data_IF_304165216259
#
_entry.id   IF_304165216259
#
_cell.length_a   1.000
_cell.length_b   1.000
_cell.length_c   1.000
_cell.angle_alpha   90.00
_cell.angle_beta   90.00
_cell.angle_gamma   90.00
#
_symmetry.space_group_name_H-M   'P 1'
#
loop_
_entity.id
_entity.type
_entity.pdbx_description
1 polymer ?
#
# COMPACT_ATOMS: atom_id res chain seq x y z
N UNK A 1 -39.00 -37.09 -10.17
CA UNK A 1 -38.48 -35.89 -10.40
C UNK A 1 -39.63 -34.57 -10.77
N UNK A 2 -38.88 -33.80 -9.36
CA UNK A 2 -39.97 -32.81 -9.05
C UNK A 2 -39.53 -31.47 -10.40
N UNK A 3 -41.00 -31.04 -10.34
CA UNK A 3 -40.98 -29.42 -11.20
C UNK A 3 -39.74 -28.81 -10.98
N UNK A 4 -39.01 -28.64 -9.73
CA UNK A 4 -37.57 -27.91 -8.77
C UNK A 4 -37.01 -28.60 -10.32
N UNK A 5 -36.62 -29.42 -10.55
CA UNK A 5 -35.42 -30.28 -10.68
C UNK A 5 -35.45 -30.36 -12.81
N UNK A 6 -36.31 -30.02 -13.13
CA UNK A 6 -36.17 -29.24 -14.67
C UNK A 6 -35.93 -28.52 -14.45
N UNK A 7 -36.84 -27.29 -13.92
CA UNK A 7 -36.32 -25.72 -13.65
C UNK A 7 -34.48 -25.67 -13.76
N UNK A 8 -33.92 -26.13 -12.56
CA UNK A 8 -32.50 -26.29 -12.67
C UNK A 8 -31.53 -26.93 -13.57
N UNK A 9 -31.94 -27.73 -14.51
CA UNK A 9 -31.79 -28.47 -15.34
C UNK A 9 -31.86 -27.82 -16.45
N UNK A 10 -32.81 -26.88 -16.74
CA UNK A 10 -32.95 -25.98 -17.81
C UNK A 10 -31.94 -24.63 -17.83
N UNK A 11 -31.74 -23.91 -16.50
CA UNK A 11 -31.00 -23.15 -16.10
C UNK A 11 -29.86 -23.88 -16.38
N UNK A 12 -29.06 -24.50 -15.79
CA UNK A 12 -27.64 -25.24 -16.43
C UNK A 12 -27.31 -25.18 -17.44
N UNK A 13 -28.33 -25.85 -18.57
CA UNK A 13 -28.10 -25.58 -19.99
C UNK A 13 -28.45 -24.16 -20.57
N UNK A 14 -28.93 -23.11 -20.18
CA UNK A 14 -28.60 -22.05 -20.15
C UNK A 14 -27.32 -21.69 -20.07
N UNK A 15 -27.07 -21.51 -18.83
CA UNK A 15 -25.96 -20.99 -18.28
C UNK A 15 -24.37 -21.57 -19.29
N UNK A 16 -24.95 -22.96 -19.78
CA UNK A 16 -23.66 -23.71 -20.74
C UNK A 16 -23.70 -22.96 -21.73
N UNK A 17 -24.58 -22.72 -22.62
CA UNK A 17 -24.71 -22.11 -23.68
C UNK A 17 -24.39 -20.40 -24.04
N UNK A 18 -24.59 -19.67 -22.49
CA UNK A 18 -24.25 -18.01 -22.73
C UNK A 18 -22.56 -18.09 -22.31
N UNK A 19 -21.93 -19.16 -22.13
CA UNK A 19 -20.56 -18.82 -22.42
C UNK A 19 -19.58 -18.54 -23.30
N UNK A 20 -20.38 -18.61 -24.55
CA UNK A 20 -19.77 -18.05 -26.18
C UNK A 20 -20.79 -17.04 -26.52
N UNK A 21 -19.77 -15.92 -26.90
CA UNK A 21 -20.48 -14.36 -27.45
C UNK A 21 -21.69 -15.29 -28.42
N UNK A 22 -21.60 -16.03 -29.52
CA UNK A 22 -23.01 -16.21 -30.00
C UNK A 22 -24.16 -17.23 -29.24
N UNK A 23 -23.61 -17.68 -28.19
CA UNK A 23 -24.77 -18.11 -27.50
C UNK A 23 -25.59 -16.85 -26.12
N UNK A 24 -24.79 -16.08 -26.15
CA UNK A 24 -25.09 -14.76 -25.35
C UNK A 24 -26.24 -13.89 -26.32
N UNK A 25 -25.62 -13.75 -27.63
CA UNK A 25 -26.70 -13.54 -28.58
C UNK A 25 -28.31 -14.00 -28.63
N UNK A 26 -27.88 -15.60 -28.96
CA UNK A 26 -28.80 -16.15 -29.37
C UNK A 26 -29.79 -16.66 -28.10
N UNK A 27 -29.18 -15.75 -27.28
CA UNK A 27 -30.38 -15.96 -25.59
C UNK A 27 -30.92 -14.71 -25.13
N UNK A 28 -30.72 -13.64 -26.02
CA UNK A 28 -30.80 -11.85 -25.93
C UNK A 28 -32.39 -12.00 -25.38
N UNK A 29 -33.07 -13.01 -26.29
CA UNK A 29 -34.93 -13.15 -25.71
C UNK A 29 -35.19 -13.58 -24.39
N UNK A 30 -34.22 -14.30 -23.49
CA UNK A 30 -33.78 -15.00 -22.32
C UNK A 30 -33.82 -14.11 -21.36
N UNK A 31 -33.31 -12.80 -21.41
CA UNK A 31 -33.15 -12.05 -20.60
C UNK A 31 -34.51 -11.28 -19.99
N UNK A 32 -35.15 -10.99 -20.28
CA UNK A 32 -36.58 -10.56 -20.03
C UNK A 32 -37.04 -11.65 -18.89
N UNK A 33 -37.21 -12.48 -19.45
CA UNK A 33 -37.62 -13.67 -18.72
C UNK A 33 -37.02 -14.02 -17.47
N UNK A 34 -35.81 -13.91 -17.42
CA UNK A 34 -34.94 -14.10 -16.17
C UNK A 34 -35.11 -13.38 -15.33
N UNK A 35 -34.81 -11.99 -15.81
CA UNK A 35 -35.62 -10.56 -15.45
C UNK A 35 -36.36 -10.81 -14.33
N UNK A 36 -37.37 -11.15 -15.08
CA UNK A 36 -39.03 -11.09 -14.28
C UNK A 36 -39.16 -12.18 -13.02
N UNK A 37 -38.56 -13.41 -13.20
CA UNK A 37 -38.39 -14.07 -12.32
C UNK A 37 -37.21 -14.25 -11.00
N UNK A 38 -36.90 -13.38 -11.00
CA UNK A 38 -35.68 -13.07 -9.94
C UNK A 38 -36.11 -12.57 -8.40
N UNK A 39 -37.40 -12.03 -8.62
CA UNK A 39 -38.20 -11.13 -6.92
C UNK A 39 -39.22 -12.75 -6.63
N UNK A 40 -39.42 -13.45 -7.50
CA UNK A 40 -40.35 -15.38 -6.99
C UNK A 40 -39.01 -16.14 -6.77
N UNK A 41 -38.33 -16.09 -6.99
CA UNK A 41 -37.31 -17.32 -7.41
C UNK A 41 -36.76 -17.61 -5.71
N UNK A 42 -36.86 -18.96 -5.53
CA UNK A 42 -36.59 -19.71 -4.49
C UNK A 42 -34.54 -19.54 -4.25
N UNK A 43 -33.81 -19.75 -3.52
CA UNK A 43 -32.77 -19.38 -3.35
C UNK A 43 -31.13 -20.27 -4.26
N UNK A 44 -31.66 -21.41 -4.57
CA UNK A 44 -31.38 -22.11 -5.09
C UNK A 44 -31.47 -21.61 -7.41
N UNK A 45 -32.57 -21.63 -7.53
CA UNK A 45 -32.98 -21.00 -8.62
C UNK A 45 -32.48 -19.71 -9.09
N UNK A 46 -32.05 -18.37 -7.63
CA UNK A 46 -32.11 -17.11 -7.93
C UNK A 46 -30.26 -17.10 -8.23
N UNK A 47 -29.45 -18.42 -7.57
CA UNK A 47 -28.06 -18.05 -7.82
C UNK A 47 -28.03 -18.52 -9.18
N UNK A 48 -28.84 -19.91 -9.93
CA UNK A 48 -28.29 -19.71 -11.37
C UNK A 48 -28.99 -18.84 -12.24
N UNK A 49 -30.12 -18.37 -11.96
CA UNK A 49 -30.29 -16.65 -12.97
C UNK A 49 -29.33 -15.86 -12.78
N UNK A 50 -29.17 -15.85 -11.27
CA UNK A 50 -27.72 -14.52 -11.24
C UNK A 50 -26.41 -15.08 -12.27
N UNK A 51 -26.36 -16.08 -12.48
CA UNK A 51 -25.14 -16.81 -13.20
C UNK A 51 -25.66 -16.38 -14.35
N UNK A 52 -26.63 -17.19 -15.21
CA UNK A 52 -26.89 -16.91 -16.54
C UNK A 52 -26.88 -16.00 -16.72
N UNK A 53 -28.15 -14.38 -16.18
CA UNK A 53 -27.63 -12.93 -15.98
C UNK A 53 -26.25 -12.79 -16.21
N UNK A 54 -25.32 -12.85 -15.25
CA UNK A 54 -23.84 -12.57 -15.71
C UNK A 54 -23.43 -12.56 -17.00
N UNK A 55 -23.61 -13.85 -17.49
CA UNK A 55 -22.97 -14.34 -18.88
C UNK A 55 -23.47 -13.68 -19.99
N UNK A 56 -24.59 -13.34 -19.46
CA UNK A 56 -25.32 -12.80 -20.57
C UNK A 56 -24.98 -11.20 -20.86
N UNK A 57 -24.82 -10.76 -19.57
CA UNK A 57 -24.23 -9.30 -19.76
C UNK A 57 -22.78 -8.84 -19.83
N UNK A 58 -21.85 -9.91 -20.15
CA UNK A 58 -20.66 -10.36 -20.37
C UNK A 58 -20.21 -9.70 -22.09
N UNK A 59 -20.09 -8.85 -21.71
CA UNK A 59 -19.41 -8.20 -23.03
C UNK A 59 -20.53 -7.98 -24.30
N UNK A 60 -21.71 -7.99 -24.24
CA UNK A 60 -22.80 -8.02 -25.24
C UNK A 60 -24.07 -6.62 -25.13
N UNK A 61 -23.37 -5.64 -26.01
CA UNK A 61 -23.82 -4.40 -25.82
C UNK A 61 -25.13 -4.09 -25.73
N UNK A 62 -26.05 -4.94 -26.50
CA UNK A 62 -27.61 -5.23 -26.82
C UNK A 62 -28.38 -5.31 -25.31
N UNK A 63 -27.91 -6.29 -24.75
CA UNK A 63 -28.11 -7.42 -23.70
C UNK A 63 -27.90 -6.18 -22.25
N UNK A 64 -26.63 -5.78 -22.23
CA UNK A 64 -26.61 -4.60 -21.26
C UNK A 64 -27.27 -3.34 -21.31
N UNK A 65 -27.38 -2.79 -22.31
CA UNK A 65 -28.59 -1.93 -22.87
C UNK A 65 -29.89 -1.97 -21.94
N UNK A 66 -30.51 -3.02 -22.72
CA UNK A 66 -32.04 -4.22 -22.65
C UNK A 66 -32.13 -4.39 -20.88
N UNK A 67 -30.81 -4.46 -20.34
CA UNK A 67 -30.95 -5.11 -19.18
C UNK A 67 -31.22 -3.40 -18.23
N UNK A 68 -30.38 -2.40 -18.36
CA UNK A 68 -31.11 -1.54 -17.71
C UNK A 68 -32.41 -0.40 -18.54
N UNK A 69 -32.60 -0.78 -19.40
CA UNK A 69 -34.01 -0.65 -19.59
C UNK A 69 -35.34 -0.96 -19.18
N UNK A 70 -34.84 -2.41 -18.13
CA UNK A 70 -35.66 -3.32 -17.35
C UNK A 70 -35.65 -2.90 -16.15
N UNK A 71 -35.04 -1.96 -15.96
CA UNK A 71 -34.60 -1.48 -14.30
C UNK A 71 -33.83 -2.78 -13.63
N UNK A 72 -33.39 -3.64 -14.24
CA UNK A 72 -32.19 -4.30 -14.45
C UNK A 72 -31.67 -4.39 -12.48
N UNK A 73 -30.82 -3.28 -12.40
CA UNK A 73 -29.44 -3.26 -11.63
C UNK A 73 -30.60 -3.64 -10.19
N UNK A 74 -31.97 -2.79 -10.18
CA UNK A 74 -32.94 -2.67 -8.92
C UNK A 74 -33.58 -3.82 -8.62
N UNK A 75 -33.82 -4.72 -9.85
CA UNK A 75 -34.18 -5.92 -9.69
C UNK A 75 -33.08 -7.28 -9.11
N UNK A 76 -31.90 -6.90 -9.77
CA UNK A 76 -31.32 -7.80 -8.79
C UNK A 76 -30.81 -7.56 -7.66
N UNK A 77 -30.59 -6.17 -7.46
CA UNK A 77 -30.82 -5.40 -5.44
C UNK A 77 -31.65 -5.93 -5.12
N UNK A 78 -32.80 -5.87 -5.51
CA UNK A 78 -34.33 -6.40 -4.39
C UNK A 78 -34.77 -7.58 -4.55
N UNK A 79 -34.06 -8.66 -5.70
CA UNK A 79 -34.47 -10.09 -4.92
C UNK A 79 -33.16 -10.44 -4.26
N UNK A 80 -32.39 -10.14 -4.23
CA UNK A 80 -31.09 -10.34 -3.14
C UNK A 80 -31.32 -10.57 -1.98
N UNK A 81 -31.48 -8.71 -1.51
CA UNK A 81 -31.93 -8.31 -0.42
C UNK A 81 -32.92 -8.68 0.13
N UNK A 82 -34.09 -9.53 -0.67
CA UNK A 82 -35.36 -9.89 -0.03
C UNK A 82 -35.06 -11.67 1.03
N UNK A 83 -34.07 -12.31 1.04
CA UNK A 83 -33.56 -12.92 1.55
C UNK A 83 -33.59 -12.53 3.09
N UNK A 84 -34.20 -13.13 4.15
CA UNK A 84 -33.51 -12.62 5.53
C UNK A 84 -31.97 -12.66 6.18
N UNK A 85 -31.32 -13.85 5.02
CA UNK A 85 -29.54 -14.27 5.04
C UNK A 85 -29.13 -14.15 3.73
N UNK A 86 -28.43 -13.31 3.29
CA UNK A 86 -28.11 -13.24 2.55
C UNK A 86 -26.68 -14.23 2.05
N UNK A 87 -26.96 -15.24 1.04
CA UNK A 87 -25.97 -16.20 0.89
C UNK A 87 -24.83 -15.70 -0.12
N UNK A 88 -23.29 -15.58 0.37
CA UNK A 88 -21.83 -15.53 -0.39
C UNK A 88 -21.94 -15.73 -1.54
N UNK A 89 -22.66 -16.40 -2.54
CA UNK A 89 -22.64 -16.90 -3.65
C UNK A 89 -23.35 -16.45 -4.05
N UNK A 90 -24.67 -16.48 -3.59
CA UNK A 90 -25.81 -15.47 -4.31
C UNK A 90 -25.09 -14.02 -4.53
N UNK A 91 -24.65 -13.39 -3.93
CA UNK A 91 -24.02 -11.88 -3.48
C UNK A 91 -22.98 -11.66 -4.70
N UNK A 92 -21.89 -13.00 -4.59
CA UNK A 92 -20.64 -12.85 -5.73
C UNK A 92 -21.50 -12.75 -7.06
N UNK A 93 -22.22 -14.09 -7.62
CA UNK A 93 -23.13 -14.14 -8.66
C UNK A 93 -23.44 -12.39 -9.16
N UNK A 94 -24.79 -11.77 -7.98
CA UNK A 94 -25.18 -10.62 -8.42
C UNK A 94 -24.30 -9.69 -8.75
N UNK A 95 -23.06 -9.40 -7.56
CA UNK A 95 -21.84 -8.34 -7.65
C UNK A 95 -21.42 -8.65 -9.23
N UNK A 96 -21.56 -9.67 -9.63
CA UNK A 96 -20.73 -9.86 -11.21
C UNK A 96 -21.42 -9.78 -12.20
N UNK A 97 -22.74 -9.53 -12.09
CA UNK A 97 -23.52 -9.39 -13.24
C UNK A 97 -23.43 -7.92 -13.52
N UNK A 98 -23.43 -7.22 -12.10
CA UNK A 98 -23.82 -5.79 -12.36
C UNK A 98 -22.60 -4.75 -12.09
N UNK A 99 -21.57 -5.81 -12.03
CA UNK A 99 -19.87 -5.12 -12.52
C UNK A 99 -20.19 -5.42 -14.21
N UNK A 100 -20.17 -6.71 -15.01
CA UNK A 100 -20.65 -6.60 -16.12
C UNK A 100 -21.57 -6.06 -16.75
N UNK A 101 -22.38 -5.48 -16.24
CA UNK A 101 -23.59 -4.01 -16.80
C UNK A 101 -22.29 -3.07 -16.64
N UNK A 102 -22.04 -2.44 -15.93
CA UNK A 102 -21.21 -1.48 -15.22
C UNK A 102 -19.93 -1.48 -16.44
N UNK A 103 -19.61 -2.19 -17.00
CA UNK A 103 -18.38 -2.21 -18.17
C UNK A 103 -18.97 -1.47 -18.98
N UNK A 104 -20.24 -1.10 -19.75
CA UNK A 104 -20.58 -0.65 -20.69
C UNK A 104 -20.89 0.80 -21.15
N UNK A 105 -20.38 1.12 -19.94
CA UNK A 105 -19.99 2.96 -19.43
C UNK A 105 -21.12 3.73 -18.81
N UNK A 106 -21.01 4.77 -19.13
CA UNK A 106 -21.50 5.83 -17.80
C UNK A 106 -22.95 5.46 -17.76
N UNK A 107 -24.01 5.64 -18.41
CA UNK A 107 -25.13 5.55 -18.30
C UNK A 107 -25.30 4.30 -17.43
N UNK A 108 -24.63 2.75 -18.26
CA UNK A 108 -24.67 2.01 -16.99
C UNK A 108 -24.17 1.53 -15.64
N UNK A 109 -23.25 2.45 -15.27
CA UNK A 109 -22.73 2.83 -14.12
C UNK A 109 -23.49 3.32 -13.30
N UNK A 110 -23.90 4.78 -13.82
CA UNK A 110 -24.86 5.21 -13.23
C UNK A 110 -26.30 4.78 -12.07
N UNK A 111 -26.62 3.83 -13.33
CA UNK A 111 -27.75 3.06 -12.92
C UNK A 111 -27.72 2.15 -12.15
N UNK A 112 -26.42 1.29 -12.45
CA UNK A 112 -25.76 0.34 -11.66
C UNK A 112 -25.58 0.86 -9.81
N UNK A 113 -25.03 2.63 -9.61
CA UNK A 113 -24.95 2.87 -8.70
C UNK A 113 -26.16 3.39 -7.81
N UNK A 114 -26.62 4.22 -8.69
CA UNK A 114 -28.21 4.21 -8.01
C UNK A 114 -29.29 3.29 -7.49
N UNK A 115 -28.81 1.76 -7.82
CA UNK A 115 -29.66 0.87 -7.68
C UNK A 115 -29.04 0.08 -6.33
N UNK A 116 -27.87 0.55 -5.92
CA UNK A 116 -27.00 -0.33 -5.11
C UNK A 116 -26.45 0.84 -3.69
N UNK A 117 -25.83 2.22 -4.46
CA UNK A 117 -25.88 3.04 -3.27
C UNK A 117 -27.05 3.32 -2.43
N UNK A 118 -26.83 3.76 -1.20
CA UNK A 118 -26.08 3.11 0.16
C UNK A 118 -26.50 1.55 0.52
N UNK A 119 -27.83 1.42 0.37
CA UNK A 119 -28.13 0.07 1.15
C UNK A 119 -27.57 -0.86 0.81
N UNK A 120 -27.51 -1.66 -0.44
CA UNK A 120 -27.66 -2.52 -0.83
C UNK A 120 -25.68 -2.90 -0.73
N UNK A 121 -25.18 -1.62 -1.12
CA UNK A 121 -23.47 -1.42 -1.34
C UNK A 121 -23.31 -2.06 0.61
N UNK A 122 -23.65 -1.66 1.64
CA UNK A 122 -23.59 -2.07 2.95
C UNK A 122 -23.84 -3.32 3.19
N UNK A 123 -25.19 -3.62 3.05
CA UNK A 123 -25.39 -5.24 2.92
C UNK A 123 -24.11 -6.33 2.70
N UNK A 124 -23.82 -5.70 1.19
CA UNK A 124 -22.93 -6.71 0.17
C UNK A 124 -21.36 -6.67 1.21
N UNK A 125 -21.48 -5.31 1.62
CA UNK A 125 -20.19 -5.36 2.37
C UNK A 125 -19.47 -6.05 4.00
N UNK A 126 -21.20 -6.03 4.61
CA UNK A 126 -21.27 -6.76 5.36
C UNK A 126 -21.21 -8.49 5.83
N UNK A 127 -21.39 -9.10 4.66
CA UNK A 127 -20.89 -10.33 4.41
C UNK A 127 -19.77 -11.09 4.95
N UNK A 128 -18.49 -10.50 4.84
CA UNK A 128 -17.49 -10.26 5.10
C UNK A 128 -16.75 -11.85 5.05
N UNK A 129 -17.03 -12.01 3.54
CA UNK A 129 -16.40 -13.36 2.61
C UNK A 129 -15.59 -12.84 1.77
N UNK A 130 -14.57 -13.72 1.33
CA UNK A 130 -13.46 -13.03 0.04
C UNK A 130 -14.28 -13.72 -1.38
N UNK A 131 -15.06 -14.47 -1.32
CA UNK A 131 -15.67 -14.52 -2.64
C UNK A 131 -16.37 -13.45 -3.18
N UNK A 132 -16.98 -12.50 -2.33
CA UNK A 132 -17.54 -11.45 -2.38
C UNK A 132 -16.93 -10.24 -2.22
N UNK A 133 -15.81 -10.00 -1.36
CA UNK A 133 -14.97 -8.65 -1.47
C UNK A 133 -14.82 -8.45 -2.95
N UNK A 134 -13.75 -9.51 -3.73
CA UNK A 134 -13.22 -9.08 -5.20
C UNK A 134 -14.12 -8.48 -6.57
N UNK A 135 -15.38 -9.09 -6.01
CA UNK A 135 -16.74 -8.69 -6.58
C UNK A 135 -17.07 -6.86 -6.42
N UNK A 136 -16.90 -7.13 -5.66
CA UNK A 136 -17.66 -5.80 -4.46
C UNK A 136 -16.58 -4.90 -4.76
N UNK A 137 -15.58 -4.83 -5.01
CA UNK A 137 -14.81 -3.98 -4.96
C UNK A 137 -14.14 -3.69 -6.92
N UNK A 138 -14.47 -4.82 -7.39
CA UNK A 138 -14.39 -4.31 -8.63
C UNK A 138 -15.39 -3.36 -9.26
N UNK A 139 -16.95 -3.43 -9.05
CA UNK A 139 -17.88 -3.02 -8.93
C UNK A 139 -18.22 -1.54 -8.70
N UNK A 140 -16.96 -1.57 -6.99
CA UNK A 140 -16.67 -0.12 -6.89
C UNK A 140 -15.97 0.76 -7.74
N UNK A 141 -14.78 -0.04 -7.63
CA UNK A 141 -13.92 0.84 -8.68
C UNK A 141 -14.16 0.97 -10.25
N UNK A 142 -15.17 0.06 -10.32
CA UNK A 142 -16.02 -0.17 -11.88
C UNK A 142 -16.72 1.49 -11.74
N UNK A 143 -17.70 1.67 -11.23
CA UNK A 143 -18.46 2.41 -10.86
C UNK A 143 -18.02 4.33 -11.00
N UNK A 144 -16.81 4.56 -9.89
CA UNK A 144 -16.38 5.37 -9.66
C UNK A 144 -15.47 5.51 -10.41
N UNK A 145 -15.28 4.48 -11.39
CA UNK A 145 -13.97 5.23 -12.70
C UNK A 145 -14.49 6.00 -14.08
N UNK A 146 -13.71 6.30 -14.66
CA UNK A 146 -14.14 7.60 -16.09
C UNK A 146 -15.10 8.18 -15.40
N UNK A 147 -16.03 9.10 -16.48
CA UNK A 147 -16.70 10.11 -16.94
C UNK A 147 -18.14 9.70 -15.65
N UNK A 148 -18.12 11.16 -14.54
CA UNK A 148 -19.65 10.78 -13.93
C UNK A 148 -18.99 9.78 -12.37
N UNK A 149 -17.70 9.30 -12.52
CA UNK A 149 -16.88 8.69 -11.79
C UNK A 149 -16.92 9.58 -10.36
N UNK A 150 -16.60 10.42 -10.45
CA UNK A 150 -16.00 11.37 -9.44
C UNK A 150 -17.36 11.93 -8.36
N UNK A 151 -18.25 12.31 -9.09
CA UNK A 151 -19.49 12.42 -7.75
C UNK A 151 -19.36 11.09 -7.21
N UNK A 152 -19.66 9.89 -7.50
CA UNK A 152 -19.81 8.60 -6.88
C UNK A 152 -18.46 8.30 -6.02
N UNK A 153 -17.36 8.76 -6.17
CA UNK A 153 -16.47 8.96 -5.55
C UNK A 153 -16.14 9.60 -4.23
N UNK A 154 -16.84 10.79 -4.50
CA UNK A 154 -17.31 11.77 -3.48
C UNK A 154 -18.85 11.61 -2.43
N UNK A 155 -19.93 10.56 -2.83
CA UNK A 155 -20.53 9.71 -2.20
C UNK A 155 -20.01 8.59 -1.18
N UNK A 156 -19.00 8.00 -1.87
CA UNK A 156 -18.35 7.17 -1.53
C UNK A 156 -17.50 7.23 -0.59
N UNK A 157 -17.14 8.39 -0.47
CA UNK A 157 -15.99 9.09 0.81
C UNK A 157 -16.98 9.48 1.99
N UNK A 158 -18.22 10.23 1.87
CA UNK A 158 -19.56 10.25 3.12
C UNK A 158 -19.21 9.85 3.92
N UNK A 159 -19.21 10.44 4.69
CA UNK A 159 -18.94 10.01 6.27
C UNK A 159 -19.79 8.95 6.51
N UNK A 160 -21.30 9.77 6.73
CA UNK A 160 -22.33 8.91 7.00
C UNK A 160 -22.89 7.63 6.16
N UNK A 161 -22.62 7.65 4.88
CA UNK A 161 -23.17 6.77 3.75
C UNK A 161 -22.41 5.77 3.13
N UNK A 162 -20.95 6.20 2.46
CA UNK A 162 -20.22 5.54 2.00
C UNK A 162 -19.06 5.29 2.68
N UNK A 163 -18.27 5.85 3.39
CA UNK A 163 -17.44 5.66 4.50
C UNK A 163 -17.90 4.16 4.94
N UNK A 164 -18.51 4.50 6.13
CA UNK A 164 -19.09 2.85 6.61
C UNK A 164 -18.52 1.37 5.85
N UNK A 165 -18.99 1.84 4.28
CA UNK A 165 -18.78 0.61 3.31
C UNK A 165 -17.28 0.08 2.86
N UNK A 166 -16.50 1.49 2.96
CA UNK A 166 -14.72 1.11 2.43
C UNK A 166 -14.70 0.82 3.76
N UNK A 167 -15.26 0.79 4.96
CA UNK A 167 -14.43 0.53 6.48
C UNK A 167 -14.64 -0.77 6.75
N UNK A 168 -16.10 -1.39 6.21
CA UNK A 168 -15.78 -2.87 6.18
C UNK A 168 -15.61 -3.67 4.79
N UNK A 169 -15.42 -3.05 3.82
CA UNK A 169 -14.03 -3.48 2.75
C UNK A 169 -12.70 -3.72 3.17
N UNK A 170 -12.50 -2.37 3.71
CA UNK A 170 -11.42 -2.95 4.46
C UNK A 170 -11.03 -4.33 5.80
N UNK A 171 -11.93 -3.74 6.35
CA UNK A 171 -12.27 -4.99 7.29
C UNK A 171 -11.60 -6.30 7.09
N UNK A 172 -12.87 -6.37 6.16
CA UNK A 172 -13.02 -7.90 5.62
C UNK A 172 -11.61 -8.19 4.74
N UNK A 173 -11.26 -7.09 4.13
CA UNK A 173 -9.99 -7.63 3.40
C UNK A 173 -8.29 -8.10 4.01
N UNK A 174 -8.71 -6.94 5.24
CA UNK A 174 -7.41 -7.11 6.49
C UNK A 174 -7.54 -8.59 7.13
N UNK A 175 -8.78 -9.47 7.22
CA UNK A 175 -9.27 -10.44 8.10
C UNK A 175 -8.78 -11.86 6.74
N UNK A 176 -9.70 -11.88 5.71
CA UNK A 176 -9.51 -12.62 4.47
C UNK A 176 -9.00 -12.68 3.35
N UNK A 177 -8.25 -11.46 3.56
CA UNK A 177 -7.62 -11.47 2.01
C UNK A 177 -8.59 -11.20 0.65
N UNK A 178 -7.71 -10.70 -0.29
CA UNK A 178 -8.17 -10.09 -1.73
C UNK A 178 -7.44 -11.19 -2.57
N UNK A 179 -8.03 -11.37 -3.47
CA UNK A 179 -7.41 -11.85 -4.85
C UNK A 179 -6.70 -10.88 -5.97
N UNK A 180 -7.86 -10.06 -5.79
CA UNK A 180 -7.74 -9.07 -7.36
C UNK A 180 -6.85 -8.06 -6.77
N UNK A 181 -6.62 -7.12 -8.24
CA UNK A 181 -6.14 -5.82 -8.10
C UNK A 181 -6.98 -4.76 -7.24
N UNK A 182 -8.96 -5.05 -8.05
CA UNK A 182 -9.13 -3.98 -7.58
C UNK A 182 -9.73 -3.32 -6.55
N UNK A 183 -9.23 -3.89 -4.93
CA UNK A 183 -9.37 -3.36 -4.17
C UNK A 183 -7.94 -2.38 -3.96
N UNK A 184 -6.33 -2.44 -4.50
CA UNK A 184 -5.65 -1.94 -4.32
C UNK A 184 -5.85 -0.53 -5.05
N UNK A 185 -6.44 -0.97 -6.45
CA UNK A 185 -6.67 0.64 -7.39
C UNK A 185 -7.96 1.35 -6.68
N UNK A 186 -9.15 0.53 -5.79
CA UNK A 186 -9.83 1.60 -5.23
C UNK A 186 -8.96 2.45 -4.48
N UNK A 187 -8.28 1.53 -3.22
CA UNK A 187 -7.97 2.52 -2.25
C UNK A 187 -7.06 3.29 -2.77
N UNK A 188 -6.25 3.19 -3.93
CA UNK A 188 -5.24 4.65 -4.36
C UNK A 188 -6.32 5.40 -4.61
N UNK A 189 -7.09 5.04 -5.68
CA UNK A 189 -8.17 6.49 -5.76
C UNK A 189 -9.03 7.06 -4.58
N UNK A 190 -8.98 6.67 -3.97
CA UNK A 190 -9.76 7.22 -2.60
C UNK A 190 -8.81 8.11 -1.82
N UNK A 191 -7.39 7.48 -0.95
CA UNK A 191 -6.40 7.87 -0.61
C UNK A 191 -5.60 8.71 -1.20
N UNK A 192 -5.51 8.68 -2.56
CA UNK A 192 -4.63 9.91 -3.17
C UNK A 192 -5.40 10.40 -4.00
N UNK A 193 -6.08 10.26 -4.69
CA UNK A 193 -6.62 11.24 -5.97
C UNK A 193 -7.79 12.02 -5.42
N UNK A 194 -8.45 11.46 -4.26
CA UNK A 194 -9.53 11.90 -3.57
C UNK A 194 -9.56 12.72 -2.40
N UNK A 195 -8.00 12.26 -2.00
CA UNK A 195 -7.39 12.93 -0.46
C UNK A 195 -8.03 12.59 0.64
N UNK A 196 -8.75 11.26 0.59
CA UNK A 196 -9.43 11.27 1.46
C UNK A 196 -8.49 9.81 2.80
N UNK A 197 -7.29 9.96 2.50
CA UNK A 197 -6.62 9.05 3.37
C UNK A 197 -6.57 9.01 4.90
N UNK A 198 -6.76 10.52 5.20
CA UNK A 198 -7.34 10.83 6.80
C UNK A 198 -8.44 10.43 7.27
N UNK A 199 -9.43 10.72 6.31
CA UNK A 199 -10.64 10.20 6.59
C UNK A 199 -10.86 8.99 6.89
N UNK A 200 -10.47 7.93 6.01
CA UNK A 200 -10.07 6.77 5.81
C UNK A 200 -9.67 6.08 7.03
N UNK A 201 -8.53 6.59 7.58
CA UNK A 201 -7.74 5.57 8.21
C UNK A 201 -8.23 6.11 9.71
N UNK A 202 -8.93 7.45 10.41
CA UNK A 202 -9.42 7.61 11.04
C UNK A 202 -10.77 7.01 11.40
N UNK A 203 -11.38 6.23 10.33
CA UNK A 203 -12.66 5.68 10.04
C UNK A 203 -12.20 4.43 10.64
N UNK A 204 -11.27 3.65 10.20
CA UNK A 204 -10.41 2.36 10.62
C UNK A 204 -10.48 2.41 12.13
N UNK A 205 -10.44 3.40 13.13
CA UNK A 205 -10.19 3.46 14.47
C UNK A 205 -11.55 3.12 15.26
N UNK A 206 -12.58 3.28 14.25
CA UNK A 206 -13.91 3.39 15.51
C UNK A 206 -14.79 1.95 15.54
N UNK A 207 -14.77 1.03 14.67
CA UNK A 207 -15.16 -0.64 14.18
C UNK A 207 -14.97 -1.70 15.36
N UNK A 208 -15.95 -1.59 16.78
CA UNK A 208 -16.49 -2.35 17.36
C UNK A 208 -15.78 -3.55 17.37
N UNK A 209 -14.22 -3.60 17.43
CA UNK A 209 -13.51 -4.91 17.59
C UNK A 209 -13.77 -5.07 19.84
N UNK A 210 -14.01 -6.37 20.11
CA UNK A 210 -14.34 -6.29 21.10
C UNK A 210 -13.24 -6.91 21.99
N UNK A 211 -11.82 -6.99 20.72
CA UNK A 211 -10.60 -6.93 21.56
C UNK A 211 -9.82 -5.65 21.32
N UNK A 212 -9.74 -4.74 22.34
CA UNK A 212 -9.26 -3.89 22.55
C UNK A 212 -8.06 -4.90 23.55
N UNK A 213 -6.99 -5.17 22.78
CA UNK A 213 -5.65 -5.91 23.19
C UNK A 213 -5.29 -4.73 22.71
N UNK A 214 -3.74 -4.78 24.41
CA UNK A 214 -3.40 -3.42 24.86
C UNK A 214 -2.59 -2.66 24.13
N UNK A 215 -2.57 -3.19 22.64
CA UNK A 215 -1.82 -1.91 21.63
C UNK A 215 -2.96 -0.38 21.01
N UNK A 216 -2.79 0.12 22.14
CA UNK A 216 -2.60 2.06 20.87
C UNK A 216 -3.75 2.39 20.23
N UNK A 217 -3.08 4.02 19.63
CA UNK A 217 -3.79 3.65 18.67
C UNK A 217 -4.20 3.37 17.47
N UNK A 218 -3.25 2.24 17.13
CA UNK A 218 -3.49 1.69 15.74
C UNK A 218 -3.90 -0.09 15.85
N UNK A 219 -4.28 -0.32 14.54
CA UNK A 219 -4.56 -1.44 14.68
C UNK A 219 -4.18 -2.27 13.13
N UNK A 220 -4.99 -3.78 12.81
CA UNK A 220 -4.28 -4.51 12.13
C UNK A 220 -5.11 -3.71 10.18
N UNK A 221 -6.05 -2.87 10.76
CA UNK A 221 -6.74 -2.46 9.54
C UNK A 221 -5.95 -1.07 8.87
N UNK A 222 -5.36 -0.42 10.02
CA UNK A 222 -4.32 0.68 9.18
C UNK A 222 -2.91 0.05 9.05
N UNK A 223 -2.68 -0.62 9.44
CA UNK A 223 -1.60 -1.74 8.72
C UNK A 223 -1.74 -2.30 7.50
N UNK A 224 -2.55 -3.26 7.16
CA UNK A 224 -3.46 -3.20 6.23
C UNK A 224 -3.63 -2.25 4.87
N UNK A 225 -4.21 -1.20 5.24
CA UNK A 225 -4.46 -0.33 4.12
C UNK A 225 -3.33 0.10 3.80
N UNK A 226 -1.96 0.56 4.86
CA UNK A 226 -0.81 1.42 4.34
C UNK A 226 0.24 0.14 3.02
N UNK A 227 0.22 -0.65 4.14
CA UNK A 227 0.57 -2.25 2.90
C UNK A 227 0.12 -1.47 1.98
N UNK A 228 -0.79 -1.95 1.66
CA UNK A 228 -1.85 -1.89 0.10
C UNK A 228 -1.68 -0.50 -0.24
N UNK A 229 -1.44 0.50 -0.34
CA UNK A 229 -1.23 1.32 -0.86
C UNK A 229 0.36 1.43 -0.85
N UNK A 230 1.46 0.98 -0.31
CA UNK A 230 2.88 1.04 -0.35
C UNK A 230 2.92 0.21 -1.44
N UNK A 231 2.63 -1.00 -1.54
CA UNK A 231 2.59 -2.30 -2.56
C UNK A 231 2.14 -1.40 -4.10
N UNK A 232 0.79 -0.55 -4.14
CA UNK A 232 0.19 0.08 -5.07
C UNK A 232 1.21 0.88 -5.66
N UNK A 233 2.16 1.60 -4.86
CA UNK A 233 2.98 2.84 -5.24
C UNK A 233 3.82 2.42 -5.88
N UNK A 234 4.64 0.79 -5.36
CA UNK A 234 5.68 0.35 -5.37
C UNK A 234 5.70 -0.37 -7.06
N UNK A 235 4.55 -0.95 -7.52
CA UNK A 235 4.40 -1.62 -8.45
C UNK A 235 3.61 -1.20 -9.83
N UNK A 236 2.81 0.03 -9.66
CA UNK A 236 2.69 0.98 -10.43
C UNK A 236 2.47 2.32 -10.88
N UNK A 237 4.16 3.02 -10.57
CA UNK A 237 4.64 4.21 -10.53
C UNK A 237 3.91 5.21 -11.40
N UNK A 238 3.90 4.42 -12.76
CA UNK A 238 3.08 5.30 -14.23
C UNK A 238 1.92 5.39 -14.33
N UNK A 239 1.03 4.59 -13.18
CA UNK A 239 0.04 4.60 -13.51
C UNK A 239 -1.02 5.56 -12.93
N UNK A 240 -0.44 6.13 -11.43
CA UNK A 240 -0.37 6.32 -10.03
C UNK A 240 0.05 7.79 -10.49
N UNK A 241 -1.31 9.08 -9.73
CA UNK A 241 -0.65 10.50 -9.64
C UNK A 241 -0.67 10.57 -7.47
N UNK A 242 0.97 11.49 -7.46
CA UNK A 242 0.50 11.22 -6.03
C UNK A 242 0.47 12.68 -5.37
N UNK A 243 -0.40 13.16 -4.76
CA UNK A 243 -1.02 14.72 -4.62
C UNK A 243 0.17 14.87 -3.30
N UNK A 244 0.25 16.35 -3.23
CA UNK A 244 1.21 17.27 -2.34
C UNK A 244 0.56 16.71 -0.69
N UNK A 245 -0.94 16.51 -0.57
CA UNK A 245 -1.95 16.65 0.09
C UNK A 245 -1.24 15.03 0.86
N UNK A 246 -1.75 14.24 -0.02
CA UNK A 246 -1.43 12.83 0.43
C UNK A 246 0.17 12.40 1.14
N UNK A 247 0.62 13.24 0.40
CA UNK A 247 2.50 13.28 1.02
C UNK A 247 2.54 13.85 2.38
N UNK A 248 1.57 14.57 2.79
CA UNK A 248 2.07 15.49 4.24
C UNK A 248 1.33 14.43 5.01
N UNK A 249 0.35 13.86 4.58
CA UNK A 249 -0.69 12.68 5.47
C UNK A 249 0.25 11.75 6.09
N UNK A 250 1.07 11.40 5.12
CA UNK A 250 2.18 10.48 5.13
C UNK A 250 2.78 10.75 6.09
N UNK A 251 3.89 11.60 5.75
CA UNK A 251 4.58 12.42 6.75
C UNK A 251 4.26 12.89 7.77
N UNK A 252 2.86 13.13 8.23
CA UNK A 252 2.52 13.35 9.63
C UNK A 252 2.37 12.70 9.97
N UNK A 253 1.63 11.64 9.66
CA UNK A 253 1.52 9.84 10.35
C UNK A 253 3.02 9.28 10.92
N UNK A 254 3.85 9.50 10.01
CA UNK A 254 5.21 8.71 10.09
C UNK A 254 5.21 9.94 11.56
N UNK A 255 5.28 10.98 11.68
CA UNK A 255 5.73 11.86 12.57
C UNK A 255 5.39 11.34 14.32
N UNK A 256 3.65 11.07 13.94
CA UNK A 256 3.07 10.29 15.18
C UNK A 256 3.36 9.35 15.35
N UNK A 257 3.94 8.15 14.78
CA UNK A 257 4.10 6.83 14.84
C UNK A 257 5.68 6.71 15.35
N UNK A 258 6.20 7.35 15.10
CA UNK A 258 7.44 7.66 15.88
C UNK A 258 7.68 8.07 16.64
N UNK A 259 6.75 8.76 17.53
CA UNK A 259 6.14 9.39 19.07
C UNK A 259 5.89 8.08 19.91
N UNK A 260 5.06 7.79 19.07
CA UNK A 260 4.45 6.57 19.87
C UNK A 260 5.70 4.96 20.25
N UNK A 261 6.32 4.89 19.05
CA UNK A 261 6.79 3.66 19.20
C UNK A 261 7.92 3.80 19.99
N UNK A 262 8.71 2.47 20.48
CA UNK A 262 9.20 2.51 21.33
C UNK A 262 10.61 2.01 21.06
N UNK A 263 11.65 2.62 21.05
CA UNK A 263 12.75 2.69 20.60
C UNK A 263 13.87 1.83 21.13
N UNK A 264 13.59 1.33 22.36
CA UNK A 264 14.42 0.71 23.45
C UNK A 264 14.90 -0.89 23.60
N UNK A 265 13.66 -1.22 22.64
CA UNK A 265 14.31 -2.65 22.22
C UNK A 265 14.16 -3.24 20.54
N UNK A 266 15.23 -3.78 20.06
CA UNK A 266 15.61 -4.07 18.93
C UNK A 266 14.02 -4.94 18.59
N UNK A 267 13.96 -4.43 17.20
CA UNK A 267 12.94 -4.83 16.53
C UNK A 267 13.90 -6.84 16.08
N UNK A 268 13.26 -7.37 16.12
CA UNK A 268 13.81 -9.06 15.29
C UNK A 268 13.14 -9.69 14.16
N UNK A 269 12.11 -9.24 13.48
CA UNK A 269 11.83 -9.20 12.30
C UNK A 269 11.43 -8.19 11.57
N UNK A 270 11.41 -8.35 10.27
CA UNK A 270 11.10 -7.15 8.72
C UNK A 270 9.38 -6.75 9.17
N UNK A 271 9.30 -5.77 8.38
CA UNK A 271 7.49 -5.82 8.31
C UNK A 271 7.20 -6.88 7.23
N UNK A 272 5.60 -7.05 7.73
CA UNK A 272 5.09 -6.73 9.09
C UNK A 272 5.30 -7.53 10.28
N UNK A 273 5.96 -6.50 11.36
CA UNK A 273 6.01 -6.79 12.53
C UNK A 273 4.80 -7.89 13.83
N UNK A 274 4.29 -7.39 12.82
CA UNK A 274 3.30 -7.83 14.01
C UNK A 274 2.58 -7.08 15.22
N UNK A 275 3.42 -5.91 15.56
CA UNK A 275 3.03 -4.49 15.93
C UNK A 275 2.25 -3.42 15.32
N UNK A 276 1.20 -3.12 15.58
CA UNK A 276 0.41 -1.90 14.46
C UNK A 276 1.36 -0.87 14.35
N UNK A 277 2.00 -0.26 15.65
CA UNK A 277 2.49 1.23 15.87
C UNK A 277 3.85 0.97 15.07
N UNK A 278 4.66 -0.12 14.92
CA UNK A 278 5.81 0.08 14.46
C UNK A 278 5.74 -0.29 12.87
N UNK A 279 4.41 -1.31 12.24
CA UNK A 279 4.01 -1.51 11.47
C UNK A 279 4.18 -0.02 10.72
N UNK A 280 2.64 0.86 11.18
CA UNK A 280 2.34 1.98 10.59
C UNK A 280 3.91 2.71 10.56
N UNK A 281 5.05 3.22 11.61
CA UNK A 281 5.97 3.62 11.00
C UNK A 281 6.57 3.30 10.04
N UNK A 282 6.72 1.52 9.71
CA UNK A 282 7.66 1.37 9.06
C UNK A 282 6.91 1.24 7.20
N UNK A 283 5.88 1.02 7.04
CA UNK A 283 5.21 1.44 5.99
C UNK A 283 4.94 2.91 5.87
N UNK A 284 4.70 3.79 6.68
CA UNK A 284 5.23 5.08 6.11
C UNK A 284 6.25 5.61 5.72
N UNK A 285 7.23 5.24 6.38
CA UNK A 285 8.76 4.90 5.90
C UNK A 285 8.78 4.63 4.25
N UNK A 286 8.10 3.23 4.14
CA UNK A 286 8.07 3.21 2.53
C UNK A 286 6.96 3.59 1.32
N UNK A 287 6.45 4.17 1.77
CA UNK A 287 5.57 5.46 1.26
C UNK A 287 6.15 6.44 0.81
N UNK A 288 6.94 6.77 1.57
CA UNK A 288 7.97 8.29 1.67
C UNK A 288 9.03 7.92 0.41
N UNK A 289 9.70 7.00 1.24
CA UNK A 289 10.48 6.35 0.02
C UNK A 289 10.07 6.41 -1.71
N UNK A 290 8.82 5.88 -1.68
CA UNK A 290 8.47 6.07 -2.64
C UNK A 290 8.03 7.16 -3.81
N UNK A 291 7.53 7.44 -2.86
CA UNK A 291 6.95 9.33 -2.88
C UNK A 291 8.01 10.37 -3.18
N UNK A 292 9.44 10.07 -2.65
CA UNK A 292 10.63 11.13 -3.03
C UNK A 292 11.29 10.54 -4.12
N UNK A 293 11.44 9.12 -4.68
CA UNK A 293 11.28 8.59 -5.75
C UNK A 293 10.58 9.02 -7.05
N UNK A 294 8.95 9.80 -6.72
CA UNK A 294 7.81 9.69 -7.67
C UNK A 294 8.31 10.71 -8.74
N UNK A 295 8.19 10.72 -9.99
CA UNK A 295 8.56 11.13 -11.01
C UNK A 295 7.52 11.85 -12.02
N UNK A 296 6.88 12.70 -12.48
CA UNK A 296 5.97 13.04 -12.88
C UNK A 296 5.48 12.86 -14.48
N UNK A 297 4.38 12.26 -14.99
CA UNK A 297 4.96 11.91 -16.41
C UNK A 297 4.75 13.61 -17.15
N UNK A 298 4.21 14.67 -16.58
CA UNK A 298 4.12 15.76 -17.04
C UNK A 298 5.05 16.79 -16.58
N UNK A 299 6.05 17.89 -17.01
CA UNK A 299 6.62 18.18 -17.24
C UNK A 299 6.65 19.99 -16.10
N UNK A 300 5.04 19.75 -16.21
CA UNK A 300 4.68 21.08 -15.54
C UNK A 300 3.99 20.94 -13.68
N UNK A 301 4.11 19.36 -13.60
CA UNK A 301 3.54 19.01 -12.14
C UNK A 301 4.54 19.37 -11.09
N UNK A 302 4.49 20.41 -9.76
CA UNK A 302 5.56 20.36 -8.76
C UNK A 302 5.44 18.90 -8.48
N UNK A 303 6.49 18.56 -7.84
CA UNK A 303 6.47 16.93 -7.51
C UNK A 303 6.17 16.90 -6.06
N UNK A 304 5.24 16.13 -5.29
CA UNK A 304 5.13 15.94 -3.84
C UNK A 304 6.32 16.29 -2.93
N UNK A 305 7.69 15.71 -3.15
CA UNK A 305 8.34 15.53 -2.50
C UNK A 305 8.82 17.30 -2.27
N UNK A 306 9.09 17.87 -3.23
CA UNK A 306 9.46 19.70 -3.40
C UNK A 306 8.55 20.21 -2.34
N UNK A 307 7.54 19.84 -1.75
CA UNK A 307 6.17 20.56 -1.30
C UNK A 307 6.24 19.66 0.94
N UNK A 308 6.89 18.36 0.71
CA UNK A 308 7.24 18.06 1.91
C UNK A 308 8.89 18.59 2.03
N UNK A 309 10.05 19.01 1.36
CA UNK A 309 11.12 19.83 1.69
C UNK A 309 10.94 21.21 2.21
N UNK A 310 9.92 21.51 2.31
CA UNK A 310 9.74 23.24 3.16
C UNK A 310 9.44 23.03 4.43
N UNK A 311 8.82 21.55 4.86
CA UNK A 311 8.30 20.90 6.28
C UNK A 311 9.77 21.03 7.28
N UNK A 312 10.62 21.14 6.86
CA UNK A 312 11.97 20.36 7.04
C UNK A 312 11.88 19.24 7.29
N UNK A 313 11.17 18.22 6.26
CA UNK A 313 11.57 16.99 6.49
C UNK A 313 12.74 16.13 6.33
N UNK A 314 13.68 16.83 5.72
CA UNK A 314 15.32 16.23 5.47
C UNK A 314 15.64 16.59 7.11
N UNK A 315 15.71 17.52 7.76
CA UNK A 315 16.09 17.92 9.00
C UNK A 315 15.69 17.07 10.04
N UNK A 316 14.27 16.74 9.55
CA UNK A 316 13.77 15.35 10.68
C UNK A 316 14.22 13.73 10.18
N UNK A 317 14.58 13.32 9.51
CA UNK A 317 14.92 12.36 8.79
C UNK A 317 16.54 11.83 9.28
N UNK A 318 16.90 13.37 9.48
CA UNK A 318 18.58 13.59 10.06
C UNK A 318 18.53 13.08 11.24
N UNK A 319 17.27 13.60 11.90
CA UNK A 319 17.25 13.47 13.44
C UNK A 319 17.35 12.02 14.00
N UNK A 320 15.95 11.42 13.38
CA UNK A 320 16.02 10.27 13.37
C UNK A 320 17.20 8.52 13.49
N UNK A 321 17.88 9.37 12.05
CA UNK A 321 18.99 8.78 11.72
C UNK A 321 20.05 9.04 13.01
N UNK A 322 20.30 10.37 13.32
CA UNK A 322 21.37 10.67 14.38
C UNK A 322 21.14 9.81 15.62
N UNK A 323 19.58 9.95 16.43
CA UNK A 323 19.39 9.25 17.20
C UNK A 323 19.05 7.12 17.67
N UNK A 324 19.67 7.04 16.72
CA UNK A 324 20.08 5.34 15.93
C UNK A 324 21.68 5.36 17.07
N UNK A 325 21.64 4.11 17.37
CA UNK A 325 23.37 3.60 17.50
C UNK A 325 24.02 3.93 16.39
N UNK A 326 25.44 3.65 16.36
CA UNK A 326 25.69 3.08 15.12
C UNK A 326 25.44 2.05 14.50
N UNK A 327 25.61 1.88 13.08
CA UNK A 327 25.30 0.42 12.46
C UNK A 327 26.63 -0.78 13.00
N UNK A 328 25.83 -1.75 13.27
CA UNK A 328 26.14 -3.13 13.75
C UNK A 328 27.85 -3.36 13.51
N UNK A 329 28.13 -2.84 12.31
CA UNK A 329 29.76 -3.25 12.17
C UNK A 329 30.83 -1.82 12.77
N UNK A 330 30.46 -0.68 12.60
CA UNK A 330 30.89 0.12 13.24
C UNK A 330 30.71 -0.38 15.32
N UNK A 331 29.23 -0.39 15.89
CA UNK A 331 30.05 -0.71 17.11
C UNK A 331 30.41 -1.70 17.41
N UNK A 332 30.24 -2.87 16.31
CA UNK A 332 31.38 -4.24 17.16
C UNK A 332 32.99 -3.68 17.11
N UNK A 333 33.09 -2.48 16.36
CA UNK A 333 34.46 -2.02 15.99
C UNK A 333 35.24 -1.64 17.56
N UNK A 334 33.80 -0.96 17.32
CA UNK A 334 34.38 0.11 19.20
C UNK A 334 34.20 -0.51 19.73
N UNK A 335 33.57 -2.06 20.47
CA UNK A 335 33.63 -2.75 21.14
C UNK A 335 34.79 -3.60 21.33
N UNK A 336 35.59 -3.41 20.38
CA UNK A 336 36.78 -4.32 20.36
C UNK A 336 38.00 -3.67 21.11
N UNK A 337 37.66 -2.60 21.36
CA UNK A 337 38.80 -0.77 21.89
C UNK A 337 38.87 -0.83 22.95
N UNK A 338 37.95 -0.74 23.95
CA UNK A 338 38.05 -0.77 25.43
C UNK A 338 36.43 -1.01 25.87
N UNK A 339 37.01 -1.63 27.23
CA UNK A 339 35.66 -2.41 27.91
C UNK A 339 34.52 -1.66 28.18
N UNK A 340 33.22 -2.31 27.95
CA UNK A 340 31.33 -2.30 28.28
C UNK A 340 31.02 -0.84 28.45
N UNK A 341 31.59 0.08 29.06
CA UNK A 341 31.33 1.68 29.03
C UNK A 341 31.58 2.77 27.61
N UNK A 342 30.83 2.51 26.67
CA UNK A 342 30.69 3.59 25.85
C UNK A 342 29.28 4.70 25.96
N UNK A 343 29.58 5.76 26.90
CA UNK A 343 28.40 6.87 27.34
C UNK A 343 27.81 7.36 25.80
N UNK A 344 28.55 6.94 24.69
CA UNK A 344 27.73 7.48 23.38
C UNK A 344 26.22 6.14 22.81
N UNK A 345 26.48 5.07 23.96
CA UNK A 345 25.24 4.01 23.37
C UNK A 345 24.64 3.34 24.59
N UNK A 346 24.67 4.59 25.91
CA UNK A 346 23.78 3.99 26.73
C UNK A 346 22.38 4.83 26.71
N UNK A 347 22.26 5.51 25.82
CA UNK A 347 20.89 6.32 25.46
C UNK A 347 20.54 6.31 24.10
N UNK A 348 21.49 5.15 23.21
CA UNK A 348 21.06 5.68 21.82
C UNK A 348 19.72 4.77 21.60
N UNK A 349 19.06 4.76 20.13
CA UNK A 349 18.08 4.69 19.84
C UNK A 349 18.42 2.92 19.02
N UNK A 350 17.42 1.66 19.16
CA UNK A 350 17.32 0.83 18.51
C UNK A 350 16.42 0.67 17.57
N UNK A 351 17.09 0.02 16.57
CA UNK A 351 15.79 0.00 15.22
C UNK A 351 15.09 -0.57 15.82
N UNK A 352 13.29 -0.59 15.13
CA UNK A 352 12.31 -1.36 15.93
C UNK A 352 11.74 -2.09 15.04
N UNK A 353 12.63 -2.41 13.81
CA UNK A 353 12.37 -3.44 12.72
C UNK A 353 13.55 -3.42 12.63
N UNK A 354 13.74 -5.18 11.21
CA UNK A 354 15.16 -5.37 10.50
C UNK A 354 14.62 -4.48 9.24
N UNK A 355 15.66 -3.58 8.99
CA UNK A 355 15.63 -2.49 8.09
C UNK A 355 15.19 -0.94 7.68
N UNK A 356 14.94 -1.04 9.22
CA UNK A 356 14.45 0.41 9.54
C UNK A 356 15.48 1.59 9.52
N UNK A 357 17.02 1.08 9.48
CA UNK A 357 17.83 2.27 8.91
C UNK A 357 17.71 2.94 7.32
N UNK A 358 18.00 1.36 7.23
CA UNK A 358 17.93 1.47 5.58
C UNK A 358 17.26 1.69 4.81
N UNK A 359 15.40 1.60 5.56
CA UNK A 359 14.17 2.65 5.07
C UNK A 359 14.70 4.30 5.21
N UNK A 360 15.43 4.66 6.34
CA UNK A 360 15.43 6.10 6.47
C UNK A 360 16.29 6.39 5.43
N UNK A 361 17.83 5.96 5.53
CA UNK A 361 19.11 6.15 4.71
C UNK A 361 18.50 6.38 2.99
N UNK A 362 17.03 5.34 2.50
CA UNK A 362 16.74 5.32 1.34
C UNK A 362 16.12 6.38 0.69
N UNK A 363 15.19 7.12 2.17
CA UNK A 363 13.87 8.28 1.54
C UNK A 363 15.38 9.30 1.47
N UNK A 364 16.45 9.55 2.11
CA UNK A 364 17.34 10.76 2.22
C UNK A 364 18.21 10.51 1.04
N UNK A 365 18.55 8.99 0.06
CA UNK A 365 19.09 9.25 -0.76
C UNK A 365 18.27 9.84 -2.01
N UNK A 366 16.65 9.50 -1.57
CA UNK A 366 16.07 9.63 -3.05
C UNK A 366 15.69 11.28 -2.89
N UNK A 367 15.55 12.16 -1.49
CA UNK A 367 15.80 13.20 -1.37
C UNK A 367 16.55 14.31 -2.13
N UNK A 368 17.79 13.75 -2.04
CA UNK A 368 19.11 14.24 -2.43
C UNK A 368 19.00 14.03 -3.73
N UNK A 369 19.01 13.07 -4.80
CA UNK A 369 19.02 13.27 -6.16
C UNK A 369 18.93 13.76 -6.94
N UNK A 370 19.56 14.87 -7.89
CA UNK A 370 19.36 16.01 -8.10
C UNK A 370 18.97 17.37 -7.70
N UNK A 371 18.88 17.81 -6.70
CA UNK A 371 18.63 18.47 -5.93
C UNK A 371 19.68 19.11 -4.76
N UNK A 372 20.51 20.27 -5.18
CA UNK A 372 21.09 21.17 -4.87
C UNK A 372 20.91 21.83 -3.33
N UNK A 373 19.65 21.98 -3.46
CA UNK A 373 19.18 22.79 -1.77
C UNK A 373 19.22 21.81 -0.86
N UNK A 374 18.61 20.21 -1.25
CA UNK A 374 18.78 19.13 -0.01
C UNK A 374 20.31 18.76 0.38
N UNK A 375 20.93 18.96 -0.88
CA UNK A 375 22.51 18.68 -0.73
C UNK A 375 23.42 19.83 0.42
N UNK A 376 22.78 21.00 0.23
CA UNK A 376 24.15 22.00 1.13
C UNK A 376 22.85 22.01 2.50
N UNK A 377 21.52 21.83 2.38
CA UNK A 377 21.15 21.95 3.93
C UNK A 377 21.50 20.32 4.71
N UNK A 378 21.82 18.92 3.95
CA UNK A 378 22.19 17.91 5.19
C UNK A 378 23.75 18.87 5.21
N UNK A 379 24.54 19.42 4.61
CA UNK A 379 26.12 20.09 4.64
C UNK A 379 25.68 20.89 6.05
N UNK A 380 24.75 21.97 6.01
CA UNK A 380 24.43 22.92 7.09
C UNK A 380 24.06 22.02 8.43
N UNK A 381 23.25 21.13 8.25
CA UNK A 381 23.12 20.27 9.42
C UNK A 381 24.07 18.89 10.08
N UNK A 382 25.28 19.17 9.14
CA UNK A 382 26.47 18.46 9.88
C UNK A 382 26.26 17.04 9.31
N UNK A 383 24.92 16.32 8.49
CA UNK A 383 24.88 15.34 7.97
C UNK A 383 25.32 14.80 7.26
N UNK A 384 26.53 15.02 6.47
CA UNK A 384 27.77 14.39 5.58
C UNK A 384 28.35 13.41 6.48
N UNK A 385 29.13 13.62 7.53
CA UNK A 385 29.43 12.16 8.34
C UNK A 385 28.56 11.56 9.17
N UNK A 386 27.50 11.58 9.08
CA UNK A 386 26.04 10.66 9.57
C UNK A 386 26.02 10.01 8.36
N UNK A 387 25.64 10.51 7.05
CA UNK A 387 25.22 9.29 5.89
C UNK A 387 26.61 8.91 5.58
N UNK A 388 28.07 9.08 5.79
CA UNK A 388 28.77 8.15 5.59
C UNK A 388 29.07 7.41 5.99
N UNK A 389 28.84 7.14 7.75
CA UNK A 389 28.76 6.03 8.59
C UNK A 389 27.31 5.07 8.03
N UNK A 390 26.61 5.43 7.46
CA UNK A 390 25.85 4.27 6.59
C UNK A 390 26.63 3.62 5.36
N UNK A 391 27.62 3.97 4.92
CA UNK A 391 28.42 3.17 3.66
C UNK A 391 29.09 1.92 4.20
N UNK A 392 28.61 1.37 5.02
CA UNK A 392 28.76 -0.04 5.83
C UNK A 392 27.84 -1.53 5.62
N UNK A 393 27.81 -2.65 5.37
CA UNK A 393 27.46 -3.73 5.56
C UNK A 393 26.54 -3.61 7.38
N UNK A 394 25.53 -3.83 6.99
CA UNK A 394 24.85 -4.19 9.14
C UNK A 394 23.83 -5.48 8.81
N UNK A 395 24.03 -6.26 9.49
CA UNK A 395 23.14 -7.38 9.24
C UNK A 395 21.64 -7.33 9.60
N UNK A 396 21.03 -6.23 10.61
CA UNK A 396 20.33 -5.87 11.15
C UNK A 396 19.53 -4.95 10.05
N UNK A 397 20.35 -4.93 8.79
CA UNK A 397 19.61 -3.58 7.81
C UNK A 397 20.47 -3.85 6.34
N UNK A 398 19.38 -5.09 5.88
CA UNK A 398 19.87 -5.56 4.68
C UNK A 398 19.76 -4.56 3.56
N UNK A 399 20.41 -4.07 3.12
CA UNK A 399 20.90 -3.09 1.48
C UNK A 399 21.47 -2.03 2.01
N UNK A 400 21.75 -1.80 3.17
CA UNK A 400 22.21 -0.51 3.69
C UNK A 400 23.16 0.05 3.24
N UNK A 401 24.38 -0.75 3.10
CA UNK A 401 25.85 -0.17 2.48
C UNK A 401 25.22 0.48 0.87
N UNK A 402 24.72 0.06 0.07
CA UNK A 402 23.73 0.66 -1.28
C UNK A 402 23.31 1.73 -1.43
N UNK A 403 22.65 1.51 -0.21
CA UNK A 403 21.33 3.16 -0.18
C UNK A 403 22.71 3.62 0.50
N UNK A 404 23.31 3.63 1.34
CA UNK A 404 24.74 4.78 1.69
C UNK A 404 25.11 5.16 1.13
N UNK A 405 25.62 4.43 -0.11
CA UNK A 405 26.62 4.80 -1.48
C UNK A 405 25.90 5.36 -2.19
N UNK A 406 24.65 5.16 -2.43
CA UNK A 406 23.65 6.58 -3.34
C UNK A 406 23.29 7.53 -2.57
N UNK A 407 23.35 7.40 -1.53
CA UNK A 407 22.87 8.96 -0.74
C UNK A 407 24.03 9.53 -0.65
N UNK A 408 25.46 9.27 -0.53
CA UNK A 408 26.47 9.98 -0.91
C UNK A 408 27.02 10.39 -1.97
N UNK A 409 26.85 9.36 -2.77
CA UNK A 409 26.45 9.63 -4.90
C UNK A 409 25.95 10.67 -5.05
N UNK A 410 24.67 10.66 -4.62
CA UNK A 410 23.80 11.87 -4.68
C UNK A 410 24.10 13.15 -3.85
N UNK A 411 24.66 13.47 -3.05
CA UNK A 411 24.95 14.33 -2.35
C UNK A 411 25.74 14.95 -2.31
N UNK A 412 27.13 14.48 -3.25
CA UNK A 412 28.12 14.79 -3.94
C UNK A 412 28.60 15.29 -5.11
N UNK A 413 27.05 14.83 -6.06
CA UNK A 413 26.67 15.10 -7.29
C UNK A 413 26.93 16.79 -7.63
N UNK A 414 27.32 16.57 -8.39
CA UNK A 414 27.92 18.40 -9.19
C UNK A 414 27.90 19.16 -7.73
N UNK A 415 28.05 19.37 -6.43
CA UNK A 415 28.32 19.80 -5.04
C UNK A 415 30.05 19.71 -5.05
N UNK A 416 30.37 21.22 -5.15
CA UNK A 416 32.13 21.17 -5.23
C UNK A 416 32.21 21.54 -3.40
N UNK A 417 30.92 22.02 -2.54
CA UNK A 417 31.10 22.80 -1.73
C UNK A 417 31.38 21.29 -0.61
N UNK A 418 30.20 20.40 -1.09
CA UNK A 418 29.88 18.84 -0.27
C UNK A 418 31.30 18.06 -0.56
N UNK A 419 31.78 18.06 -1.63
CA UNK A 419 32.90 17.55 -1.99
C UNK A 419 34.13 18.18 -1.28
N UNK A 420 34.34 19.04 -1.19
CA UNK A 420 34.95 19.89 -0.28
C UNK A 420 35.16 19.00 1.32
N UNK A 421 34.45 19.47 2.03
CA UNK A 421 34.33 18.63 3.09
C UNK A 421 34.67 17.42 3.40
N UNK A 422 34.33 16.40 2.30
CA UNK A 422 34.37 15.26 2.53
C UNK A 422 36.16 14.77 1.88
N UNK A 423 36.69 15.78 0.87
CA UNK A 423 37.89 15.70 0.74
C UNK A 423 38.59 15.97 1.76
N UNK A 424 38.61 17.23 2.99
CA UNK A 424 39.24 17.28 4.05
C UNK A 424 39.13 15.90 5.51
N UNK A 425 38.64 14.71 5.04
CA UNK A 425 38.80 13.72 5.81
C UNK A 425 39.72 12.58 5.62
N UNK A 426 40.10 12.85 6.94
CA UNK A 426 41.38 12.09 6.98
C UNK A 426 40.90 10.64 7.67
N UNK A 427 41.89 9.35 6.66
CA UNK A 427 41.71 8.13 6.92
C UNK A 427 42.86 8.18 8.47
N UNK A 428 42.32 7.55 9.33
CA UNK A 428 42.87 7.72 10.52
C UNK A 428 43.66 5.76 10.97
N UNK A 429 42.71 5.01 11.40
CA UNK A 429 43.07 3.64 11.26
C UNK A 429 41.77 2.82 10.69
N UNK A 430 42.60 1.61 10.05
CA UNK A 430 41.33 0.66 9.18
C UNK A 430 40.68 0.43 10.44
N UNK A 431 39.66 -0.19 10.34
CA UNK A 431 38.59 -0.86 11.14
C UNK A 431 38.97 -2.64 11.05
N UNK A 432 39.88 -2.88 12.19
CA UNK A 432 39.98 -4.43 11.78
C UNK A 432 39.07 -4.93 12.25
N UNK A 433 37.77 -5.58 11.44
CA UNK A 433 36.69 -6.40 11.45
C UNK A 433 37.03 -8.30 12.41
N UNK A 434 36.48 -8.46 12.88
CA UNK A 434 36.66 -10.44 13.89
C UNK A 434 36.68 -11.13 12.78
N UNK A 435 36.05 -10.82 11.25
CA UNK A 435 36.31 -11.70 10.36
C UNK A 435 37.37 -11.81 9.62
N UNK A 436 37.95 -10.46 9.49
CA UNK A 436 39.36 -10.01 8.73
C UNK A 436 40.54 -10.75 9.75
N UNK A 437 40.73 -10.53 10.86
CA UNK A 437 41.36 -11.07 11.94
C UNK A 437 41.55 -12.59 12.00
N UNK A 438 40.34 -13.55 12.00
CA UNK A 438 40.26 -14.97 12.43
C UNK A 438 40.77 -15.54 11.18
N UNK A 439 40.45 -14.82 9.85
CA UNK A 439 41.40 -15.72 8.37
C UNK A 439 43.06 -15.05 8.37
N UNK A 440 43.59 -14.83 9.33
CA UNK A 440 44.50 -13.83 9.58
C UNK A 440 45.11 -12.85 8.98
N UNK A 441 44.90 -12.44 8.18
CA UNK A 441 44.62 -10.86 7.39
C UNK A 441 44.78 -9.74 8.45
N UNK A 442 45.83 -8.25 7.71
CA UNK A 442 45.50 -7.14 8.50
C UNK A 442 44.88 -6.15 7.45
N UNK A 443 44.21 -5.15 7.53
CA UNK A 443 44.38 -4.30 6.29
C UNK A 443 45.45 -2.91 7.06
N UNK A 444 46.18 -2.70 6.25
CA UNK A 444 47.81 -1.62 6.46
C UNK A 444 47.00 -0.44 5.75
N UNK A 445 47.42 1.01 5.91
CA UNK A 445 47.30 2.06 4.85
C UNK A 445 48.66 2.11 3.98
N UNK A 446 48.54 1.81 2.72
CA UNK A 446 49.87 2.27 2.01
C UNK A 446 50.52 3.33 1.89
N UNK A 447 51.77 3.56 2.72
CA UNK A 447 51.75 5.11 2.41
C UNK A 447 52.26 5.62 1.28
N UNK A 448 52.15 4.88 -0.15
CA UNK A 448 52.60 5.75 -1.26
C UNK A 448 51.43 5.81 -1.82
N UNK A 449 50.63 5.00 -1.66
CA UNK A 449 49.25 5.29 -2.49
C UNK A 449 47.74 5.77 -1.34
N UNK A 450 48.15 5.65 -0.21
CA UNK A 450 47.19 6.40 0.54
C UNK A 450 45.94 5.16 0.45
N UNK A 451 46.00 3.91 0.35
CA UNK A 451 44.77 3.33 -0.15
C UNK A 451 45.06 2.35 1.05
N UNK A 452 43.83 1.29 1.22
CA UNK A 452 43.66 0.62 2.41
C UNK A 452 44.44 -0.71 1.75
N UNK A 453 44.88 -1.31 2.14
CA UNK A 453 45.63 -3.12 1.27
C UNK A 453 45.59 -4.13 2.23
N UNK A 454 45.15 -5.43 1.99
CA UNK A 454 44.88 -6.56 3.21
C UNK A 454 46.22 -6.82 3.12
N UNK A 455 46.88 -7.87 4.18
CA UNK A 455 48.51 -7.97 4.27
C UNK A 455 48.05 -9.09 5.02
N UNK A 456 48.94 -10.20 5.74
CA UNK A 456 48.84 -11.33 5.94
C UNK A 456 49.72 -10.78 7.36
N UNK A 457 49.16 -11.46 8.56
CA UNK A 457 49.68 -11.23 9.61
C UNK A 457 50.52 -12.25 9.97
N UNK A 458 50.89 -13.19 9.76
CA UNK A 458 52.35 -14.10 9.77
C UNK A 458 53.49 -13.54 8.80
N UNK A 459 53.00 -12.28 7.93
CA UNK A 459 54.06 -11.50 7.44
C UNK A 459 55.26 -10.47 7.47
N UNK A 460 54.73 -10.33 9.35
CA UNK A 460 55.50 -9.50 10.13
C UNK A 460 55.55 -10.30 11.41
#
# INVERSE_FOLDING_TARGET
>A
MSRSDDGEETLAALIQASRTPEGREGLSDVLADTLFLLPASPSRLLLLRLRLLRNLLAGHELNQYAFIERCGPAAVAASVLSFPSLAPDVACAALQALGNAALAGEFHRDAVWEALFPEALREFAGLRDQGVLDPLCMVLDTCCGGEGGRRRLEELCHQELGLPILVQVVTTASQVGHKEEWLEWLLFKVCVEEQKFESLFYALCSTNDVERTDSGEYNAKHVFLLGTLSRCLNSHPKEVTVSDSFAHDVFNLHKHAAETVNFTHRGTSPLPTGSPAIDVLGYTLQLLRDICAWESTSSDTQRPVDSLLQTGFVKRLLRYLGELEPPSTIRKSMAGGQGDNHPALENAKVCPYIGYRRDLVAVIANCLHRRKKVQDEIRQLGGIMLLLQQCVIDEDNPYLREWGLLAVKNLLEENEENQKEVSELEMQEPVITPEIANIGLKVEIDKETGRPKLVNTSDT
#
